data_IF_340791444422
#
_entry.id   IF_340791444422
#
_cell.length_a   1.000
_cell.length_b   1.000
_cell.length_c   1.000
_cell.angle_alpha   90.00
_cell.angle_beta   90.00
_cell.angle_gamma   90.00
#
_symmetry.space_group_name_H-M   'P 1'
#
loop_
_entity.id
_entity.type
_entity.pdbx_description
1 polymer ?
#
# COMPACT_ATOMS: atom_id res chain seq x y z
N UNK A 1 -22.04 21.16 15.01
CA UNK A 1 -21.05 20.71 16.18
C UNK A 1 -19.65 21.12 15.41
N UNK A 2 -18.87 21.93 15.51
CA UNK A 2 -17.12 21.92 15.00
C UNK A 2 -16.54 20.96 15.71
N UNK A 3 -16.34 20.12 14.65
CA UNK A 3 -15.06 19.03 14.75
C UNK A 3 -13.89 19.33 15.62
N UNK A 4 -14.23 18.66 17.13
CA UNK A 4 -12.20 19.35 17.39
C UNK A 4 -11.50 18.67 16.64
N UNK A 5 -10.68 19.59 16.11
CA UNK A 5 -9.11 18.98 16.27
C UNK A 5 -8.81 18.45 16.78
N UNK A 6 -8.60 17.25 16.50
CA UNK A 6 -7.34 16.09 17.60
C UNK A 6 -6.20 17.41 17.47
N UNK A 7 -5.42 17.76 18.49
CA UNK A 7 -4.40 18.44 18.76
C UNK A 7 -3.46 17.22 18.69
N UNK A 8 -2.32 17.07 17.84
CA UNK A 8 -1.00 15.84 18.40
C UNK A 8 -0.67 16.16 19.79
N UNK A 9 0.17 15.53 20.25
CA UNK A 9 0.49 16.01 21.81
C UNK A 9 1.26 14.39 22.27
N UNK A 10 2.04 14.37 23.38
CA UNK A 10 2.73 13.38 24.04
C UNK A 10 1.84 12.29 24.30
N UNK A 11 0.35 12.82 24.59
CA UNK A 11 -0.73 11.45 25.43
C UNK A 11 -0.91 11.01 24.23
N UNK A 12 -0.97 11.59 22.99
CA UNK A 12 -1.44 10.75 21.72
C UNK A 12 -0.71 10.21 21.08
N UNK A 13 0.85 10.36 21.30
CA UNK A 13 1.92 9.55 20.96
C UNK A 13 1.84 8.70 21.36
N UNK A 14 1.65 8.56 22.81
CA UNK A 14 1.86 7.19 23.52
C UNK A 14 1.05 6.29 23.66
N UNK A 15 -0.64 7.01 23.54
CA UNK A 15 -1.36 6.04 23.13
C UNK A 15 -1.48 4.80 21.65
N UNK A 16 -0.81 6.06 20.64
CA UNK A 16 -0.50 5.20 19.56
C UNK A 16 0.57 4.07 19.76
N UNK A 17 1.57 4.32 20.81
CA UNK A 17 2.54 3.25 21.17
C UNK A 17 2.06 2.12 21.78
N UNK A 18 0.94 2.34 22.45
CA UNK A 18 0.45 1.59 23.49
C UNK A 18 -0.77 0.56 22.63
N UNK A 19 -1.24 1.18 21.27
CA UNK A 19 -2.10 0.75 20.34
C UNK A 19 -1.26 -0.53 19.52
N UNK A 20 0.26 -0.56 19.98
CA UNK A 20 1.30 -1.20 18.81
C UNK A 20 1.38 -1.00 17.30
N UNK A 21 0.86 0.66 17.16
CA UNK A 21 1.29 1.12 15.90
C UNK A 21 2.74 1.56 15.35
N UNK A 22 2.93 0.80 14.69
CA UNK A 22 4.22 1.06 13.73
C UNK A 22 5.17 -0.30 14.13
N UNK A 23 4.74 -1.53 14.47
CA UNK A 23 4.60 -2.42 14.92
C UNK A 23 4.42 -4.12 14.31
N UNK A 24 5.14 -5.21 14.29
CA UNK A 24 4.82 -6.23 13.78
C UNK A 24 5.30 -6.78 12.45
N UNK A 25 4.75 -7.49 11.99
CA UNK A 25 5.23 -7.96 10.77
C UNK A 25 3.66 -8.71 10.75
N UNK A 26 3.80 -8.84 8.81
CA UNK A 26 2.71 -9.54 8.58
C UNK A 26 1.00 -8.87 8.47
N UNK A 27 0.61 -9.89 9.25
CA UNK A 27 -0.58 -9.74 9.62
C UNK A 27 -0.86 -8.98 10.80
N UNK A 28 0.31 -8.98 12.03
CA UNK A 28 0.19 -8.43 12.89
C UNK A 28 0.60 -7.26 12.72
N UNK A 29 1.22 -6.20 11.56
CA UNK A 29 1.60 -5.03 11.44
C UNK A 29 0.31 -4.11 12.15
N UNK A 30 0.73 -3.13 12.50
CA UNK A 30 -0.52 -2.08 12.53
C UNK A 30 -0.12 -0.26 12.19
N UNK A 31 -0.17 -0.27 11.10
CA UNK A 31 0.59 0.97 10.61
C UNK A 31 0.11 2.28 11.27
N UNK A 32 1.11 3.19 11.27
CA UNK A 32 1.06 4.13 12.29
C UNK A 32 0.09 5.22 11.88
N UNK A 33 -0.61 5.80 10.74
CA UNK A 33 -1.62 6.31 10.10
C UNK A 33 -3.05 5.37 9.50
N UNK A 34 -3.72 5.65 9.80
CA UNK A 34 -4.89 4.83 9.52
C UNK A 34 -5.81 6.16 8.90
N UNK A 35 -6.76 5.60 8.26
CA UNK A 35 -7.79 6.55 7.71
C UNK A 35 -8.69 6.88 8.22
N UNK A 36 -9.33 6.14 9.66
CA UNK A 36 -9.53 6.97 10.62
C UNK A 36 -9.25 8.16 11.23
N UNK A 37 -8.19 8.08 10.96
CA UNK A 37 -7.22 9.02 11.93
C UNK A 37 -7.11 10.52 11.54
N UNK A 38 -7.82 10.89 10.41
CA UNK A 38 -7.53 11.65 9.33
C UNK A 38 -9.23 12.30 8.36
N UNK A 39 -9.73 13.23 8.86
CA UNK A 39 -10.42 14.02 7.46
C UNK A 39 -9.66 13.67 6.02
N UNK A 40 -9.89 12.59 5.03
CA UNK A 40 -9.19 12.59 3.94
C UNK A 40 -10.01 13.18 3.61
N UNK A 41 -8.98 14.27 2.24
CA UNK A 41 -9.24 15.43 1.12
C UNK A 41 -9.06 14.57 0.18
N UNK A 42 -8.53 13.26 0.35
CA UNK A 42 -8.54 12.24 -1.36
C UNK A 42 -9.10 10.88 -1.39
N UNK A 43 -9.53 10.35 -2.39
CA UNK A 43 -9.39 9.19 -2.27
C UNK A 43 -8.51 8.11 -1.33
N UNK A 44 -8.86 7.14 -0.78
CA UNK A 44 -8.57 6.36 0.46
C UNK A 44 -9.38 5.24 0.36
N UNK A 45 -8.22 4.02 -0.06
CA UNK A 45 -8.32 2.80 -0.06
C UNK A 45 -8.05 1.60 1.19
N UNK A 46 -9.11 0.86 1.47
CA UNK A 46 -8.85 -0.18 2.26
C UNK A 46 -9.15 -2.05 1.52
N UNK A 47 -7.80 -2.31 1.58
CA UNK A 47 -7.36 -3.40 0.54
C UNK A 47 -7.10 -4.48 0.82
N UNK A 48 -7.52 -5.47 1.38
CA UNK A 48 -6.96 -6.64 1.50
C UNK A 48 -5.70 -7.64 0.96
N UNK A 49 -4.46 -7.66 1.51
CA UNK A 49 -3.22 -7.78 1.33
C UNK A 49 -3.30 -9.13 0.85
N UNK A 50 -2.68 -10.49 -0.43
CA UNK A 50 -2.77 -11.69 -0.91
C UNK A 50 -1.49 -11.62 0.43
N UNK A 51 -0.25 -11.08 0.63
CA UNK A 51 0.77 -11.78 0.96
C UNK A 51 0.34 -11.68 2.84
N UNK A 52 -0.02 -10.55 3.31
CA UNK A 52 0.37 -10.33 4.52
C UNK A 52 -1.26 -10.91 5.42
N UNK A 53 -2.19 -10.92 4.18
CA UNK A 53 -3.69 -11.23 4.97
C UNK A 53 -4.84 -10.40 5.50
N UNK A 54 -3.66 -8.95 5.92
CA UNK A 54 -4.42 -7.91 6.49
C UNK A 54 -5.13 -7.06 5.80
N UNK A 55 -6.05 -5.60 6.22
CA UNK A 55 -6.29 -5.17 5.72
C UNK A 55 -5.19 -4.04 5.60
N UNK A 56 -4.61 -3.56 4.39
CA UNK A 56 -3.99 -2.35 4.32
C UNK A 56 -4.88 -0.73 3.95
N UNK A 57 -4.12 0.15 4.72
CA UNK A 57 -4.87 1.61 4.61
C UNK A 57 -3.98 2.39 3.66
N UNK A 58 -4.15 2.49 2.54
CA UNK A 58 -3.90 3.47 1.15
C UNK A 58 -4.30 4.72 1.33
N UNK A 59 -3.68 5.94 1.46
CA UNK A 59 -3.98 7.05 1.74
C UNK A 59 -4.56 8.02 0.19
N UNK A 60 -3.79 7.10 -0.66
CA UNK A 60 -4.07 8.02 -2.32
C UNK A 60 -4.14 7.11 -3.19
N UNK A 61 -4.84 7.01 -4.22
CA UNK A 61 -4.52 6.19 -5.62
C UNK A 61 -3.66 5.70 -6.06
N UNK A 62 -2.31 6.52 -6.07
CA UNK A 62 -0.77 6.40 -6.09
C UNK A 62 -0.24 5.32 -5.39
N UNK A 63 -0.98 5.44 -3.93
CA UNK A 63 -0.09 4.31 -3.30
C UNK A 63 -1.26 2.88 -3.71
N UNK A 64 -2.51 3.27 -3.87
CA UNK A 64 -3.14 1.78 -4.03
C UNK A 64 -2.40 1.03 -5.51
N UNK A 65 -2.53 2.06 -6.37
CA UNK A 65 -1.63 1.36 -7.82
C UNK A 65 0.04 0.63 -7.33
N UNK A 66 0.36 1.53 -6.80
CA UNK A 66 2.44 0.84 -6.61
C UNK A 66 1.53 -0.32 -5.62
N UNK A 67 0.77 -0.18 -4.19
CA UNK A 67 0.18 -1.45 -3.42
C UNK A 67 0.16 -2.39 -4.47
N UNK A 68 -0.21 -2.85 -5.06
CA UNK A 68 -0.48 -3.75 -6.36
C UNK A 68 0.50 -3.97 -6.42
N UNK A 69 1.44 -3.07 -7.46
CA UNK A 69 2.46 -3.99 -8.02
C UNK A 69 3.54 -4.54 -7.02
N UNK A 70 3.32 -4.39 -5.69
CA UNK A 70 4.35 -4.95 -4.44
C UNK A 70 3.85 -5.92 -4.39
N UNK A 71 2.35 -6.46 -3.68
CA UNK A 71 1.77 -7.24 -3.09
C UNK A 71 1.79 -8.44 -4.94
N UNK A 72 1.43 -8.31 -6.10
CA UNK A 72 1.94 -8.92 -6.80
C UNK A 72 3.24 -9.52 -7.10
N UNK A 73 4.46 -8.85 -6.21
CA UNK A 73 5.62 -9.12 -6.91
C UNK A 73 6.06 -10.38 -5.74
N UNK A 74 6.63 -11.47 -6.79
CA UNK A 74 7.24 -12.44 -5.90
C UNK A 74 8.62 -11.84 -4.98
N UNK A 75 9.28 -10.88 -4.93
CA UNK A 75 10.32 -10.23 -4.44
C UNK A 75 9.70 -9.93 -2.98
N UNK A 76 8.58 -9.39 -3.03
CA UNK A 76 8.18 -8.86 -1.92
C UNK A 76 8.00 -10.19 -0.87
N UNK A 77 8.04 -9.99 0.55
CA UNK A 77 7.57 -10.91 1.24
C UNK A 77 6.72 -10.04 2.94
N UNK A 78 6.42 -8.77 2.46
CA UNK A 78 5.93 -7.75 3.86
C UNK A 78 6.27 -6.65 2.98
N UNK A 79 5.00 -5.93 3.20
CA UNK A 79 4.60 -4.29 3.36
C UNK A 79 3.66 -3.62 4.52
N UNK A 80 4.27 -3.08 4.66
CA UNK A 80 4.10 -2.00 5.81
C UNK A 80 4.18 -0.90 5.45
N UNK A 81 2.93 -0.09 5.23
CA UNK A 81 2.81 1.01 4.85
C UNK A 81 2.34 2.15 6.34
N UNK A 82 2.74 3.21 5.68
CA UNK A 82 2.76 4.14 6.93
C UNK A 82 3.75 4.54 7.92
N UNK A 83 4.90 3.38 7.40
CA UNK A 83 5.68 3.50 8.23
C UNK A 83 6.40 4.04 9.45
N UNK A 84 6.34 4.59 10.62
CA UNK A 84 6.52 5.45 11.43
C UNK A 84 8.77 5.86 11.04
N UNK A 85 9.14 6.46 11.41
CA UNK A 85 10.53 7.14 11.29
C UNK A 85 10.64 7.06 13.04
N UNK A 86 10.74 5.55 13.29
CA UNK A 86 10.41 5.22 15.05
C UNK A 86 11.60 6.29 15.74
N UNK A 87 13.21 6.31 15.13
CA UNK A 87 14.13 7.33 15.79
C UNK A 87 13.79 8.76 15.58
N UNK A 88 12.68 9.40 16.69
CA UNK A 88 12.45 10.76 16.38
C UNK A 88 13.62 11.53 16.56
N UNK A 89 14.36 11.11 17.30
CA UNK A 89 16.06 11.74 17.82
C UNK A 89 16.68 12.32 16.85
N UNK A 90 16.80 11.10 16.06
CA UNK A 90 17.61 10.98 14.80
C UNK A 90 16.97 11.57 13.74
N UNK A 91 15.64 11.86 13.49
CA UNK A 91 15.05 12.44 12.54
C UNK A 91 14.71 13.68 12.55
N UNK A 92 14.89 14.54 13.94
CA UNK A 92 15.07 15.94 14.43
C UNK A 92 16.78 16.22 14.16
N UNK A 93 17.92 15.43 14.53
CA UNK A 93 18.68 15.84 14.47
C UNK A 93 18.89 15.99 12.70
N UNK A 94 18.80 15.23 11.78
CA UNK A 94 18.82 15.18 10.23
C UNK A 94 18.10 16.76 9.82
N UNK A 95 16.63 16.80 10.37
CA UNK A 95 16.47 17.60 9.98
C UNK A 95 17.33 19.42 10.22
N UNK A 96 17.87 19.28 11.92
CA UNK A 96 18.49 20.77 12.03
C UNK A 96 20.15 20.29 11.49
N UNK A 97 20.63 19.55 11.54
CA UNK A 97 22.00 19.29 9.96
C UNK A 97 21.71 19.82 8.43
N UNK A 98 20.41 19.16 8.00
CA UNK A 98 19.99 19.83 6.77
C UNK A 98 19.58 21.39 6.61
N UNK A 99 19.29 22.00 7.77
CA UNK A 99 18.68 23.47 8.15
C UNK A 99 17.37 23.13 7.59
N UNK A 100 16.63 21.96 7.76
CA UNK A 100 15.38 21.95 7.82
C UNK A 100 14.29 22.18 8.80
N UNK A 101 13.33 22.78 8.81
CA UNK A 101 12.36 22.80 9.61
C UNK A 101 11.49 21.68 10.29
N UNK A 102 11.69 20.41 11.51
CA UNK A 102 10.63 20.00 11.62
C UNK A 102 9.55 20.27 11.28
N UNK A 103 8.63 19.21 11.30
CA UNK A 103 7.01 19.30 11.42
C UNK A 103 6.79 19.52 12.91
N UNK A 104 6.39 20.04 13.40
CA UNK A 104 5.40 20.16 15.02
C UNK A 104 4.13 20.57 14.85
N UNK A 105 2.88 20.04 15.67
CA UNK A 105 1.94 20.81 16.14
C UNK A 105 1.99 21.75 16.41
N UNK A 106 1.05 22.66 15.68
CA UNK A 106 1.25 24.31 16.58
C UNK A 106 0.56 24.07 17.68
N UNK A 107 -0.73 23.65 18.08
CA UNK A 107 -1.13 23.44 19.28
C UNK A 107 -0.03 23.40 20.62
N UNK A 108 0.49 21.77 20.75
CA UNK A 108 0.98 21.76 21.78
C UNK A 108 2.65 21.64 21.16
N UNK A 109 3.38 21.97 20.51
CA UNK A 109 4.60 22.06 20.13
C UNK A 109 5.34 20.68 19.85
N UNK A 110 4.70 19.38 19.91
CA UNK A 110 4.83 18.06 19.79
C UNK A 110 5.22 17.75 18.39
N UNK A 111 6.60 17.24 17.84
CA UNK A 111 6.71 17.11 17.10
C UNK A 111 6.06 15.32 16.33
N UNK A 112 5.63 16.06 15.04
CA UNK A 112 5.05 15.05 14.26
C UNK A 112 6.06 13.72 14.17
N UNK A 113 5.32 12.60 14.26
CA UNK A 113 6.23 11.12 13.95
C UNK A 113 5.59 11.27 12.03
N UNK A 114 7.15 11.36 11.25
CA UNK A 114 7.09 10.99 10.21
C UNK A 114 6.89 9.69 9.72
N UNK A 115 6.11 9.26 8.55
CA UNK A 115 5.99 8.19 7.91
C UNK A 115 6.63 8.11 6.74
N UNK A 116 7.10 6.81 6.31
CA UNK A 116 7.13 6.10 4.92
C UNK A 116 5.96 5.79 4.43
N UNK A 117 5.57 5.82 2.86
CA UNK A 117 4.14 5.74 2.67
C UNK A 117 4.33 4.09 2.81
N UNK A 118 5.59 3.37 2.28
CA UNK A 118 5.74 2.00 2.81
C UNK A 118 7.29 1.61 3.04
N UNK A 119 7.14 0.46 4.17
CA UNK A 119 8.73 -0.24 4.23
C UNK A 119 7.77 -1.39 3.85
N UNK A 120 8.97 -2.07 3.07
CA UNK A 120 8.87 -3.15 2.11
C UNK A 120 9.92 -4.54 2.46
N UNK A 121 9.81 -5.14 2.73
CA UNK A 121 10.90 -6.17 3.35
C UNK A 121 10.79 -7.66 1.79
N UNK A 122 12.05 -7.66 1.22
CA UNK A 122 12.70 -8.41 0.14
C UNK A 122 13.12 -9.21 0.90
N UNK A 123 13.51 -10.18 -0.28
CA UNK A 123 14.65 -11.35 -0.13
C UNK A 123 16.45 -10.80 -0.03
N UNK A 124 16.18 -9.40 -0.56
CA UNK A 124 17.38 -9.13 -0.32
C UNK A 124 17.92 -7.69 0.34
N UNK A 125 16.67 -7.68 1.60
CA UNK A 125 16.33 -6.69 2.70
C UNK A 125 15.19 -5.87 2.52
N UNK A 126 15.48 -4.63 3.21
CA UNK A 126 14.58 -3.94 3.53
C UNK A 126 14.68 -2.67 2.42
N UNK A 127 13.48 -2.07 2.16
CA UNK A 127 13.41 -1.19 1.21
C UNK A 127 12.21 -0.09 1.84
N UNK A 128 12.93 1.30 1.62
CA UNK A 128 11.53 1.93 1.82
C UNK A 128 11.19 3.29 0.91
N UNK A 129 9.76 3.60 0.74
CA UNK A 129 9.38 3.94 -0.61
C UNK A 129 8.68 4.87 -0.19
N UNK A 130 8.69 6.55 -0.78
CA UNK A 130 7.89 7.33 -0.58
C UNK A 130 7.11 7.47 -1.77
N UNK A 131 6.03 7.78 -1.25
CA UNK A 131 5.20 7.62 -3.16
C UNK A 131 4.16 9.41 -3.07
N UNK A 132 4.35 9.90 -3.89
CA UNK A 132 4.27 11.56 -3.99
C UNK A 132 4.23 11.44 -5.78
N UNK A 133 2.98 12.53 -5.85
CA UNK A 133 3.10 13.12 -7.64
C UNK A 133 3.72 13.90 -8.15
N UNK A 134 4.18 13.56 -9.21
CA UNK A 134 5.21 14.45 -9.35
C UNK A 134 4.96 16.29 -9.48
N UNK A 135 3.59 16.64 -9.81
CA UNK A 135 3.75 17.74 -9.18
C UNK A 135 3.51 18.41 -7.79
N UNK A 136 3.44 17.53 -7.10
CA UNK A 136 3.71 17.94 -5.58
C UNK A 136 5.24 18.30 -5.14
N UNK A 137 6.00 17.62 -6.01
CA UNK A 137 7.48 17.88 -5.72
C UNK A 137 8.17 19.08 -6.09
N UNK A 138 7.33 20.42 -7.09
CA UNK A 138 7.42 21.41 -6.83
C UNK A 138 7.23 22.20 -5.49
N UNK A 139 6.71 22.13 -4.41
CA UNK A 139 6.12 22.52 -3.32
C UNK A 139 8.06 22.22 -2.61
N UNK A 140 8.08 23.19 -2.14
CA UNK A 140 9.64 23.32 -1.13
C UNK A 140 9.63 22.83 -0.17
N UNK A 141 8.11 22.84 0.84
CA UNK A 141 7.73 21.88 2.22
C UNK A 141 7.70 20.60 1.89
N UNK A 142 7.43 19.73 0.72
CA UNK A 142 7.59 18.40 0.53
C UNK A 142 8.35 18.42 0.06
N UNK A 143 9.79 18.13 -0.86
CA UNK A 143 11.12 18.19 -0.94
C UNK A 143 11.65 17.82 0.24
N UNK A 144 11.55 19.47 1.09
CA UNK A 144 12.21 19.22 2.55
C UNK A 144 11.93 18.00 3.55
N UNK A 145 10.71 17.64 3.58
CA UNK A 145 10.57 16.42 4.16
C UNK A 145 10.57 15.16 3.81
N UNK A 146 10.77 15.21 2.59
CA UNK A 146 11.38 13.80 1.62
C UNK A 146 12.94 13.79 1.67
N UNK A 147 13.61 14.49 2.38
CA UNK A 147 14.96 15.05 2.10
C UNK A 147 14.83 14.60 3.50
N UNK A 148 14.41 14.83 4.12
CA UNK A 148 14.53 14.34 5.80
C UNK A 148 14.49 12.61 6.24
N UNK A 149 13.66 12.18 5.59
CA UNK A 149 13.04 11.28 5.22
C UNK A 149 14.20 10.10 4.14
N UNK A 150 14.83 10.37 3.02
CA UNK A 150 15.66 9.76 2.92
C UNK A 150 16.80 9.64 3.68
N UNK A 151 17.56 10.81 4.23
CA UNK A 151 18.60 10.49 5.05
C UNK A 151 18.47 9.77 6.11
N UNK A 152 16.87 9.47 6.67
CA UNK A 152 16.94 8.91 7.95
C UNK A 152 17.05 7.41 7.72
N UNK A 153 16.66 7.24 6.43
CA UNK A 153 16.71 5.86 5.69
C UNK A 153 18.25 5.20 5.36
N UNK A 154 18.86 6.19 4.76
CA UNK A 154 20.32 6.21 4.54
C UNK A 154 21.36 5.91 5.39
N UNK A 155 21.27 6.60 6.97
CA UNK A 155 21.80 6.77 8.18
C UNK A 155 21.32 4.76 8.54
N UNK A 156 20.61 4.37 8.13
CA UNK A 156 20.19 2.52 8.37
C UNK A 156 20.36 1.84 7.41
N UNK A 157 21.33 2.21 6.35
CA UNK A 157 21.56 1.50 5.18
C UNK A 157 20.51 0.98 4.34
N UNK A 158 19.27 1.42 4.78
CA UNK A 158 18.15 1.29 4.08
C UNK A 158 17.85 1.60 2.09
N UNK A 159 17.66 0.95 1.60
CA UNK A 159 17.56 1.47 0.08
C UNK A 159 16.01 2.24 -0.14
N UNK A 160 16.14 3.47 0.14
CA UNK A 160 15.17 4.41 -0.02
C UNK A 160 15.00 5.13 -1.44
N UNK A 161 13.83 5.28 -2.05
CA UNK A 161 13.31 5.61 -2.75
C UNK A 161 12.27 5.93 -3.05
N UNK A 162 12.11 7.57 -4.04
CA UNK A 162 10.94 8.48 -4.23
C UNK A 162 10.22 7.54 -5.51
N UNK A 163 8.73 7.59 -5.35
CA UNK A 163 8.25 7.28 -6.63
C UNK A 163 7.46 7.69 -6.77
N UNK A 164 7.02 8.38 -8.16
CA UNK A 164 5.66 8.99 -9.03
C UNK A 164 4.92 8.03 -9.72
N UNK A 165 3.88 8.96 -10.41
CA UNK A 165 3.42 8.13 -11.46
C UNK A 165 4.19 8.00 -12.79
N UNK A 166 5.45 8.44 -12.85
CA UNK A 166 6.04 8.09 -13.97
C UNK A 166 6.79 6.20 -14.03
N UNK A 167 7.11 6.44 -12.31
CA UNK A 167 7.30 4.72 -12.23
C UNK A 167 6.91 3.84 -12.25
N UNK A 168 5.30 4.03 -11.85
CA UNK A 168 3.86 3.12 -11.83
C UNK A 168 3.56 3.16 -12.93
N UNK A 169 3.74 1.75 -13.38
CA UNK A 169 2.99 1.11 -14.65
C UNK A 169 1.73 0.79 -14.35
N UNK A 170 0.90 2.02 -14.48
CA UNK A 170 -0.53 1.70 -14.64
C UNK A 170 -1.63 1.00 -15.07
N UNK A 171 -1.05 0.50 -16.04
CA UNK A 171 -1.70 -0.74 -16.95
C UNK A 171 -1.95 -1.45 -16.06
N UNK A 172 -0.55 -1.79 -15.95
CA UNK A 172 -0.36 -3.07 -15.23
C UNK A 172 -0.78 -3.05 -14.08
N UNK A 173 -0.52 -1.79 -12.96
CA UNK A 173 -1.47 -1.85 -11.51
C UNK A 173 -2.48 -2.20 -11.74
N UNK A 174 -3.30 -1.48 -12.32
CA UNK A 174 -4.86 -1.38 -12.99
C UNK A 174 -5.16 -3.39 -13.25
N UNK A 175 -4.72 -3.85 -13.63
CA UNK A 175 -4.90 -5.25 -14.67
C UNK A 175 -4.88 -6.25 -13.30
N UNK A 176 -3.72 -6.30 -12.43
CA UNK A 176 -3.99 -6.45 -11.21
C UNK A 176 -4.79 -6.35 -10.08
N UNK A 177 -5.18 -5.17 -9.97
CA UNK A 177 -5.95 -4.57 -9.27
C UNK A 177 -6.96 -5.45 -9.51
N UNK A 178 -7.66 -5.03 -10.73
CA UNK A 178 -8.71 -6.03 -12.07
C UNK A 178 -8.85 -7.15 -11.06
N UNK A 179 -7.80 -8.32 -11.48
CA UNK A 179 -7.46 -9.43 -10.94
C UNK A 179 -7.91 -9.87 -9.09
N UNK A 180 -7.49 -8.91 -8.85
CA UNK A 180 -7.51 -8.85 -7.03
C UNK A 180 -8.82 -8.57 -6.65
N UNK A 181 -9.90 -8.32 -7.21
CA UNK A 181 -10.92 -7.60 -7.58
C UNK A 181 -12.32 -8.98 -7.72
N UNK A 182 -11.94 -10.16 -7.92
CA UNK A 182 -12.27 -11.05 -8.11
C UNK A 182 -12.79 -11.51 -6.45
N UNK A 183 -13.65 -12.38 -6.29
CA UNK A 183 -14.20 -13.10 -5.39
C UNK A 183 -13.80 -14.69 -4.84
N UNK A 184 -13.43 -14.84 -3.24
CA UNK A 184 -12.88 -15.65 -3.06
C UNK A 184 -13.12 -17.17 -3.98
N UNK A 185 -13.03 -17.71 -5.18
CA UNK A 185 -12.93 -18.78 -6.34
C UNK A 185 -13.44 -19.91 -5.23
N UNK A 186 -13.14 -20.09 -3.80
CA UNK A 186 -13.88 -21.28 -3.37
C UNK A 186 -15.04 -21.04 -2.70
N UNK A 187 -15.87 -19.63 -2.87
CA UNK A 187 -16.99 -19.49 -2.17
C UNK A 187 -17.57 -18.96 -3.51
N UNK A 188 -17.14 -18.96 -4.95
CA UNK A 188 -17.88 -19.39 -6.21
C UNK A 188 -18.10 -19.68 -6.56
N UNK A 189 -17.24 -21.35 -6.59
CA UNK A 189 -17.05 -22.45 -7.04
C UNK A 189 -16.30 -23.62 -6.43
N UNK A 190 -17.46 -24.23 -5.39
CA UNK A 190 -16.96 -24.71 -4.51
C UNK A 190 -16.43 -26.17 -4.74
N UNK A 191 -16.54 -26.78 -5.67
CA UNK A 191 -16.06 -28.38 -6.15
C UNK A 191 -14.67 -27.62 -7.17
N UNK A 192 -13.70 -28.61 -6.32
CA UNK A 192 -12.54 -28.53 -7.07
C UNK A 192 -12.19 -29.57 -8.11
N UNK A 193 -13.46 -29.86 -8.44
CA UNK A 193 -13.52 -30.94 -9.86
C UNK A 193 -13.52 -29.70 -11.25
N UNK A 194 -14.95 -28.86 -10.51
CA UNK A 194 -15.41 -27.90 -11.73
C UNK A 194 -14.46 -27.00 -12.11
N UNK A 195 -13.72 -26.68 -10.67
CA UNK A 195 -12.62 -25.60 -10.31
C UNK A 195 -11.59 -25.72 -11.49
N UNK A 196 -11.08 -27.08 -11.09
CA UNK A 196 -10.38 -27.80 -11.92
C UNK A 196 -10.16 -27.51 -13.75
N UNK A 197 -11.88 -28.03 -14.43
CA UNK A 197 -12.12 -27.94 -15.44
C UNK A 197 -12.11 -26.40 -16.14
N UNK A 198 -12.45 -25.42 -15.45
CA UNK A 198 -12.78 -24.26 -15.29
C UNK A 198 -11.53 -23.39 -15.90
N UNK A 199 -10.27 -24.12 -15.05
CA UNK A 199 -9.29 -23.28 -15.14
C UNK A 199 -8.28 -24.12 -16.62
N UNK A 200 -8.37 -25.31 -16.59
CA UNK A 200 -7.98 -26.34 -17.80
C UNK A 200 -9.05 -25.15 -19.38
N UNK A 201 -10.16 -25.41 -19.01
CA UNK A 201 -10.55 -24.72 -20.48
C UNK A 201 -10.27 -22.86 -20.82
N UNK A 202 -10.12 -22.23 -19.56
CA UNK A 202 -9.45 -20.83 -19.52
C UNK A 202 -7.82 -21.26 -20.43
N UNK A 203 -7.41 -21.72 -19.72
CA UNK A 203 -5.90 -21.74 -20.07
C UNK A 203 -5.66 -22.69 -22.03
N UNK A 204 -6.42 -23.19 -22.38
CA UNK A 204 -6.68 -24.14 -22.96
C UNK A 204 -7.19 -22.91 -24.62
N UNK A 205 -7.95 -21.55 -23.96
CA UNK A 205 -8.09 -20.71 -24.73
C UNK A 205 -7.50 -19.54 -24.49
N UNK A 206 -6.43 -19.22 -23.97
CA UNK A 206 -6.01 -18.41 -23.67
C UNK A 206 -4.52 -19.08 -24.67
N UNK A 207 -3.83 -20.16 -24.64
CA UNK A 207 -2.66 -20.54 -25.19
C UNK A 207 -3.07 -20.62 -26.82
N UNK A 208 -4.67 -20.39 -26.98
CA UNK A 208 -4.75 -20.60 -28.63
C UNK A 208 -4.77 -18.95 -29.44
N UNK A 209 -4.70 -17.98 -28.40
CA UNK A 209 -4.32 -16.50 -28.30
C UNK A 209 -5.09 -15.40 -29.22
N UNK A 210 -6.14 -16.10 -29.38
CA UNK A 210 -7.30 -15.56 -30.45
C UNK A 210 -8.01 -14.86 -29.96
N UNK A 211 -8.49 -14.48 -28.64
CA UNK A 211 -9.33 -13.89 -27.66
C UNK A 211 -8.75 -13.09 -26.30
N UNK A 212 -9.40 -12.01 -26.47
CA UNK A 212 -9.72 -10.77 -24.97
C UNK A 212 -9.51 -12.15 -24.39
N UNK A 213 -8.39 -11.67 -22.78
CA UNK A 213 -8.90 -12.45 -21.77
C UNK A 213 -10.79 -12.19 -21.36
N UNK A 214 -11.11 -11.46 -21.36
CA UNK A 214 -12.08 -10.86 -20.95
C UNK A 214 -13.17 -11.84 -21.68
N UNK A 215 -13.49 -12.11 -23.00
CA UNK A 215 -14.06 -12.63 -23.94
C UNK A 215 -13.63 -14.28 -22.82
N UNK A 216 -12.83 -14.74 -23.05
CA UNK A 216 -12.07 -15.80 -22.30
C UNK A 216 -12.94 -16.57 -21.08
N UNK A 217 -13.16 -15.27 -20.43
CA UNK A 217 -13.97 -15.55 -18.99
C UNK A 217 -15.05 -15.82 -18.73
N UNK A 218 -15.69 -15.01 -20.20
CA UNK A 218 -17.20 -14.95 -20.57
C UNK A 218 -17.98 -16.48 -20.74
N UNK A 219 -17.02 -16.98 -21.69
CA UNK A 219 -16.84 -18.37 -22.88
C UNK A 219 -17.14 -19.26 -21.58
N UNK A 220 -15.88 -19.43 -20.45
CA UNK A 220 -16.06 -20.17 -19.41
C UNK A 220 -17.19 -19.83 -18.16
N UNK A 221 -17.44 -18.98 -18.00
CA UNK A 221 -18.71 -18.42 -16.96
C UNK A 221 -20.00 -19.41 -17.62
N UNK A 222 -19.92 -18.87 -19.00
CA UNK A 222 -21.35 -19.57 -20.06
C UNK A 222 -21.22 -21.22 -20.02
N UNK A 223 -19.77 -21.83 -20.19
CA UNK A 223 -19.61 -23.31 -20.20
C UNK A 223 -19.86 -24.12 -19.20
N UNK A 224 -19.65 -23.32 -18.03
CA UNK A 224 -19.87 -23.96 -16.44
C UNK A 224 -21.01 -23.52 -15.94
N UNK A 225 -21.53 -22.83 -16.60
CA UNK A 225 -22.76 -21.93 -15.78
C UNK A 225 -22.82 -21.35 -14.60
N UNK A 226 -21.18 -20.46 -14.29
CA UNK A 226 -21.23 -19.85 -13.49
C UNK A 226 -21.87 -18.40 -13.25
N UNK A 227 -21.72 -17.65 -12.36
CA UNK A 227 -22.42 -16.63 -11.84
C UNK A 227 -22.01 -15.25 -13.06
N UNK A 228 -22.49 -14.18 -13.64
CA UNK A 228 -21.69 -12.95 -14.48
C UNK A 228 -20.61 -12.29 -13.87
N UNK A 229 -18.98 -12.08 -14.09
CA UNK A 229 -17.90 -11.71 -13.55
C UNK A 229 -17.58 -12.89 -12.22
N UNK A 230 -18.14 -14.25 -12.38
CA UNK A 230 -17.01 -15.00 -11.46
C UNK A 230 -16.03 -15.96 -12.00
N UNK A 231 -15.85 -15.47 -13.45
CA UNK A 231 -14.78 -16.35 -14.42
C UNK A 231 -13.61 -15.56 -14.16
N UNK A 232 -13.55 -14.28 -13.41
CA UNK A 232 -12.44 -13.95 -13.04
C UNK A 232 -11.59 -14.00 -11.89
N UNK A 233 -12.77 -14.80 -11.03
CA UNK A 233 -11.95 -15.69 -9.83
C UNK A 233 -11.15 -17.03 -10.20
N UNK A 234 -11.17 -17.50 -11.35
CA UNK A 234 -11.05 -18.99 -12.05
C UNK A 234 -9.61 -18.65 -12.68
N UNK A 235 -9.17 -17.26 -13.13
CA UNK A 235 -7.93 -16.60 -13.39
C UNK A 235 -6.98 -16.51 -12.33
#
# INVERSE_FOLDING_TARGET
MAKHKRVWNENQYRKYLAEGRGQGLLDDYKPWIQIQDFPSQGIVSRVKGRKTGRVHHLMSNLELEYFYLLDWSEKTQDIREQYPLEDLTMAISIAEAAGIRYPYDKASGFPYIMTSDFLITTRSGLAARAIKPAKELKKARVREKLEIERRYWQNQGIDWKLVTENEIPRTKARNIQWLCSGQDVYCLIPDDKQRCQCKEAFLELYDKGSYPIVVILQYVENDFRLEAGSGIAVF
#
